data_IF_788858395948
#
_entry.id   IF_788858395948
#
_cell.length_a   1.000
_cell.length_b   1.000
_cell.length_c   1.000
_cell.angle_alpha   90.00
_cell.angle_beta   90.00
_cell.angle_gamma   90.00
#
_symmetry.space_group_name_H-M   'P 1'
#
loop_
_entity.id
_entity.type
_entity.pdbx_description
1 polymer ?
#
# COMPACT_ATOMS: atom_id res chain seq x y z
N UNK A 1 1.21 3.14 26.45
CA UNK A 1 0.26 4.32 26.20
C UNK A 1 0.56 4.34 24.63
N UNK A 2 0.36 3.10 23.95
CA UNK A 2 0.31 3.33 22.46
C UNK A 2 -1.43 4.32 21.79
N UNK A 3 -0.74 4.87 20.63
CA UNK A 3 -1.32 5.53 20.00
C UNK A 3 -2.88 5.08 19.30
N UNK A 4 -3.98 5.34 20.20
CA UNK A 4 -5.14 4.82 19.98
C UNK A 4 -5.63 5.05 18.44
N UNK A 5 -6.99 4.56 18.17
CA UNK A 5 -7.43 4.56 16.76
C UNK A 5 -7.75 6.21 16.86
N UNK A 6 -8.30 6.54 18.05
CA UNK A 6 -8.91 7.94 18.06
C UNK A 6 -7.78 8.83 17.63
N UNK A 7 -6.47 8.77 18.20
CA UNK A 7 -5.58 9.99 18.02
C UNK A 7 -5.24 9.36 16.12
N UNK A 8 -4.79 8.01 15.98
CA UNK A 8 -4.69 8.29 14.51
C UNK A 8 -5.64 8.44 13.40
N UNK A 9 -6.84 8.69 13.44
CA UNK A 9 -7.88 9.74 13.01
C UNK A 9 -7.72 10.82 13.40
N UNK A 10 -7.21 11.83 14.10
CA UNK A 10 -7.33 12.47 14.41
C UNK A 10 -6.18 13.63 13.24
N UNK A 11 -5.05 12.74 13.90
CA UNK A 11 -3.51 12.93 12.45
C UNK A 11 -3.60 12.55 11.16
N UNK A 12 -5.35 11.61 10.93
CA UNK A 12 -5.67 11.38 9.22
C UNK A 12 -5.95 12.52 8.94
N UNK A 13 -7.24 12.98 9.87
CA UNK A 13 -7.85 14.28 9.64
C UNK A 13 -7.40 15.39 9.32
N UNK A 14 -6.24 15.96 10.31
CA UNK A 14 -5.32 17.21 9.50
C UNK A 14 -4.46 16.76 8.59
N UNK A 15 -3.80 15.67 8.18
CA UNK A 15 -3.16 15.08 6.98
C UNK A 15 -4.04 15.37 5.64
N UNK A 16 -5.24 15.46 5.70
CA UNK A 16 -6.45 15.29 4.74
C UNK A 16 -6.60 16.71 5.04
N UNK A 17 -6.81 17.27 5.49
CA UNK A 17 -7.00 18.95 5.69
C UNK A 17 -5.64 19.58 4.93
N UNK A 18 -4.30 19.26 5.39
CA UNK A 18 -3.05 20.08 4.62
C UNK A 18 -3.07 19.89 3.04
N UNK A 19 -2.99 18.16 3.00
CA UNK A 19 -2.86 17.62 1.00
C UNK A 19 -4.16 17.77 0.62
N UNK A 20 -5.23 17.78 1.36
CA UNK A 20 -6.73 17.63 0.49
C UNK A 20 -6.92 16.45 0.41
N UNK A 21 -8.20 15.20 0.41
CA UNK A 21 -8.71 14.63 -0.28
C UNK A 21 -8.50 13.97 -1.52
N UNK A 22 -7.47 14.59 -2.60
CA UNK A 22 -7.28 14.24 -3.85
C UNK A 22 -5.82 14.39 -4.49
N UNK A 23 -4.62 14.50 -3.52
CA UNK A 23 -3.20 14.43 -3.33
C UNK A 23 -3.11 13.07 -2.61
N UNK A 24 -3.52 12.77 -1.51
CA UNK A 24 -3.50 11.31 -1.25
C UNK A 24 -3.63 10.57 -1.84
N UNK A 25 -4.52 10.27 -2.78
CA UNK A 25 -4.89 9.15 -4.10
C UNK A 25 -4.02 9.32 -4.44
N UNK A 26 -3.71 10.53 -4.96
CA UNK A 26 -2.93 10.94 -6.52
C UNK A 26 -1.00 10.63 -6.24
N UNK A 27 -0.72 10.87 -5.08
CA UNK A 27 0.76 9.70 -4.47
C UNK A 27 0.43 8.50 -4.48
N UNK A 28 -0.71 7.91 -3.90
CA UNK A 28 -0.36 6.42 -3.42
C UNK A 28 -0.88 5.79 -4.80
N UNK A 29 -1.49 6.19 -5.90
CA UNK A 29 -1.01 5.93 -7.50
C UNK A 29 -0.13 5.58 -8.09
N UNK A 30 0.81 7.07 -8.18
CA UNK A 30 2.18 6.99 -8.21
C UNK A 30 3.07 6.09 -7.51
N UNK A 31 2.95 6.22 -6.39
CA UNK A 31 3.87 5.21 -5.66
C UNK A 31 3.55 4.05 -5.81
N UNK A 32 2.45 3.65 -6.15
CA UNK A 32 1.75 2.21 -6.35
C UNK A 32 1.99 1.00 -7.33
N UNK A 33 2.59 2.42 -8.29
CA UNK A 33 2.86 2.05 -9.54
C UNK A 33 4.18 2.08 -10.01
N UNK A 34 5.01 2.48 -9.64
CA UNK A 34 6.52 2.51 -9.10
C UNK A 34 6.87 1.29 -8.17
N UNK A 35 5.81 0.96 -7.18
CA UNK A 35 6.54 -0.29 -5.97
C UNK A 35 5.80 -1.80 -7.12
N UNK A 36 4.80 -1.77 -7.94
CA UNK A 36 4.45 -2.60 -8.88
C UNK A 36 4.87 -3.07 -9.58
N UNK A 37 5.53 -1.70 -10.81
CA UNK A 37 6.83 -2.14 -11.63
C UNK A 37 8.38 -2.55 -10.93
N UNK A 38 8.54 -2.22 -9.74
CA UNK A 38 9.71 -2.66 -9.26
C UNK A 38 9.63 -3.98 -8.66
N UNK A 39 8.25 -4.25 -7.79
CA UNK A 39 7.75 -5.99 -7.59
C UNK A 39 7.90 -6.65 -9.01
N UNK A 40 7.57 -6.54 -9.75
CA UNK A 40 7.73 -7.09 -11.44
C UNK A 40 8.70 -7.77 -11.67
N UNK A 41 9.74 -6.42 -11.72
CA UNK A 41 10.69 -6.45 -11.91
C UNK A 41 12.03 -7.36 -11.66
N UNK A 42 11.34 -7.19 -9.91
CA UNK A 42 12.48 -8.28 -9.34
C UNK A 42 12.17 -9.56 -9.47
N UNK A 43 10.67 -9.63 -9.69
CA UNK A 43 10.25 -11.42 -9.82
C UNK A 43 10.55 -12.37 -11.41
N UNK A 44 11.00 -11.13 -12.16
CA UNK A 44 11.53 -11.43 -13.46
C UNK A 44 12.95 -12.20 -13.30
N UNK A 45 13.73 -11.74 -11.98
CA UNK A 45 15.01 -12.37 -11.62
C UNK A 45 14.75 -13.98 -11.78
N UNK A 46 14.77 -14.93 -12.70
CA UNK A 46 14.33 -16.40 -12.11
C UNK A 46 14.63 -16.50 -11.22
N UNK A 47 14.38 -16.62 -9.46
CA UNK A 47 14.19 -17.54 -8.20
C UNK A 47 13.43 -18.83 -9.05
N UNK A 48 14.50 -19.70 -9.19
CA UNK A 48 13.81 -21.08 -9.57
C UNK A 48 13.28 -21.14 -7.65
N UNK A 49 11.83 -21.71 -7.90
CA UNK A 49 10.68 -22.24 -6.89
C UNK A 49 11.13 -21.72 -5.29
N UNK A 50 9.93 -20.81 -4.73
CA UNK A 50 9.05 -21.61 -3.52
C UNK A 50 7.85 -21.02 -3.81
N UNK A 51 7.01 -22.28 -3.79
CA UNK A 51 5.52 -22.24 -3.77
C UNK A 51 5.29 -21.32 -2.47
N UNK A 52 4.10 -20.39 -2.65
CA UNK A 52 3.24 -20.24 -1.75
C UNK A 52 2.06 -19.71 -1.77
N UNK A 53 0.51 -20.19 -1.46
CA UNK A 53 -0.70 -19.56 -1.60
C UNK A 53 -1.51 -19.50 -3.32
N UNK A 54 -2.05 -20.68 -3.44
CA UNK A 54 -3.32 -21.16 -3.82
C UNK A 54 -4.36 -20.55 -2.38
N UNK A 55 -5.60 -20.82 -2.85
CA UNK A 55 -6.89 -20.23 -2.03
C UNK A 55 -7.36 -18.75 -1.21
N UNK A 56 -7.65 -17.94 -2.46
CA UNK A 56 -8.09 -16.49 -1.84
C UNK A 56 -9.51 -16.72 -2.61
N UNK A 57 -9.66 -17.11 -3.81
CA UNK A 57 -11.10 -17.22 -4.55
C UNK A 57 -12.26 -18.67 -4.59
N UNK A 58 -12.27 -19.24 -4.08
CA UNK A 58 -14.04 -19.77 -4.38
C UNK A 58 -13.88 -20.72 -2.32
N UNK A 59 -14.85 -19.73 -1.52
CA UNK A 59 -15.69 -20.02 -0.78
C UNK A 59 -16.89 -19.03 -0.05
#
# INVERSE_FOLDING_TARGET
MGLGVNELLIVLGIVILLFGSTKIPQLMRSMGQGISEFKTGMKDKPVEDTDEEEEAKKA
#
